data_IF_061112659612
#
_entry.id   IF_061112659612
#
_cell.length_a   1.000
_cell.length_b   1.000
_cell.length_c   1.000
_cell.angle_alpha   90.00
_cell.angle_beta   90.00
_cell.angle_gamma   90.00
#
_symmetry.space_group_name_H-M   'P 1'
#
loop_
_entity.id
_entity.type
_entity.pdbx_description
1 polymer ?
#
# COMPACT_ATOMS: atom_id res chain seq x y z
N UNK A 1 -50.98 -18.76 12.45
CA UNK A 1 -51.79 -17.17 12.50
C UNK A 1 -49.95 -16.15 12.34
N UNK A 2 -49.72 -16.21 11.11
CA UNK A 2 -48.29 -14.83 10.12
C UNK A 2 -49.25 -13.59 10.53
N UNK A 3 -48.26 -12.89 10.82
CA UNK A 3 -48.34 -12.25 9.19
C UNK A 3 -46.32 -12.04 8.99
N UNK A 4 -46.45 -12.24 7.47
CA UNK A 4 -45.27 -11.55 6.69
C UNK A 4 -44.75 -10.45 6.74
N UNK A 5 -43.28 -9.81 6.90
CA UNK A 5 -42.78 -8.63 6.63
C UNK A 5 -41.69 -8.44 5.27
N UNK A 6 -42.56 -8.13 4.54
CA UNK A 6 -41.53 -7.42 2.79
C UNK A 6 -40.32 -7.13 3.03
N UNK A 7 -39.02 -7.08 3.12
CA UNK A 7 -38.02 -6.35 2.73
C UNK A 7 -37.64 -6.13 1.62
N UNK A 8 -37.52 -4.81 1.08
CA UNK A 8 -37.33 -3.95 -0.49
C UNK A 8 -35.73 -4.33 -0.64
N UNK A 9 -35.57 -4.80 -1.81
CA UNK A 9 -34.24 -5.09 -2.67
C UNK A 9 -33.75 -3.65 -2.76
N UNK A 10 -32.31 -3.88 -2.53
CA UNK A 10 -31.39 -2.98 -2.81
C UNK A 10 -30.63 -3.32 -3.75
N UNK A 11 -30.75 -2.83 -5.06
CA UNK A 11 -30.06 -3.23 -6.73
C UNK A 11 -28.81 -3.40 -6.60
N UNK A 12 -28.13 -4.20 -6.82
CA UNK A 12 -27.00 -4.45 -6.88
C UNK A 12 -26.30 -3.73 -8.94
N UNK A 13 -25.34 -2.93 -8.37
CA UNK A 13 -25.16 -2.12 -10.13
C UNK A 13 -23.89 -3.07 -10.09
N UNK A 14 -24.05 -4.28 -11.02
CA UNK A 14 -23.24 -4.30 -11.47
C UNK A 14 -22.34 -3.68 -12.53
N UNK A 15 -20.91 -3.23 -12.31
CA UNK A 15 -19.76 -2.80 -12.89
C UNK A 15 -19.06 -3.58 -14.08
N UNK A 16 -19.85 -2.76 -15.83
CA UNK A 16 -19.43 -3.70 -16.72
C UNK A 16 -18.04 -2.84 -17.13
N UNK A 17 -16.69 -3.88 -17.35
CA UNK A 17 -15.65 -3.28 -18.03
C UNK A 17 -15.71 -3.87 -19.47
N UNK A 18 -16.19 -2.22 -20.06
CA UNK A 18 -16.17 -2.02 -21.59
C UNK A 18 -14.47 -2.11 -22.27
N UNK A 19 -14.35 -3.00 -23.09
CA UNK A 19 -12.98 -2.79 -23.49
C UNK A 19 -13.37 -2.36 -24.65
N UNK A 20 -12.77 -1.04 -24.89
CA UNK A 20 -12.24 0.05 -26.02
C UNK A 20 -10.90 -0.16 -26.92
N UNK A 21 -11.33 -0.48 -27.95
CA UNK A 21 -10.29 -0.77 -29.20
C UNK A 21 -9.28 0.99 -29.17
N UNK A 22 -8.16 0.66 -29.30
CA UNK A 22 -7.39 1.76 -30.22
C UNK A 22 -7.63 2.04 -31.32
N UNK A 23 -8.15 3.61 -32.28
CA UNK A 23 -7.49 3.65 -33.00
C UNK A 23 -6.33 4.83 -33.01
N UNK A 24 -5.10 4.76 -34.14
CA UNK A 24 -4.22 5.06 -34.13
C UNK A 24 -4.34 6.27 -35.36
N UNK A 25 -4.70 7.85 -35.15
CA UNK A 25 -4.02 8.82 -36.31
C UNK A 25 -3.05 9.38 -35.92
N UNK A 26 -2.08 9.44 -37.24
CA UNK A 26 -1.11 10.42 -37.36
C UNK A 26 -1.12 11.86 -37.92
N UNK A 27 -0.92 12.22 -37.40
CA UNK A 27 -0.66 13.84 -38.29
C UNK A 27 0.09 14.63 -38.06
N UNK A 28 1.13 15.20 -39.09
CA UNK A 28 2.31 15.82 -39.39
C UNK A 28 2.85 17.33 -39.11
N UNK A 29 3.37 17.28 -38.42
CA UNK A 29 4.57 18.25 -38.33
C UNK A 29 4.68 19.63 -39.53
N UNK A 30 4.64 20.45 -39.49
CA UNK A 30 4.44 22.20 -40.26
C UNK A 30 5.51 23.30 -39.13
N UNK A 31 6.56 23.19 -38.81
CA UNK A 31 7.39 24.62 -38.34
C UNK A 31 7.09 25.75 -39.62
N UNK A 32 7.17 27.23 -38.73
CA UNK A 32 7.10 28.47 -39.15
C UNK A 32 7.07 29.82 -38.52
N UNK A 33 8.51 29.30 -37.86
CA UNK A 33 8.70 30.59 -36.90
C UNK A 33 8.45 32.77 -37.58
N UNK A 34 8.70 33.25 -36.56
CA UNK A 34 8.78 34.53 -36.50
C UNK A 34 8.88 34.98 -35.47
N UNK A 35 10.22 35.78 -35.12
CA UNK A 35 10.46 36.89 -33.94
C UNK A 35 10.00 37.94 -34.21
N UNK A 36 9.06 38.47 -33.10
CA UNK A 36 9.27 39.93 -32.59
C UNK A 36 9.35 40.13 -31.42
N UNK A 37 9.58 41.48 -30.98
CA UNK A 37 10.51 41.55 -29.77
C UNK A 37 9.55 42.86 -29.17
N UNK A 38 9.33 42.83 -27.34
CA UNK A 38 9.69 43.52 -26.31
C UNK A 38 7.63 44.28 -26.17
N UNK A 39 7.50 44.13 -25.56
CA UNK A 39 6.82 45.46 -24.01
C UNK A 39 6.78 44.42 -22.56
N UNK A 40 7.25 45.06 -21.81
CA UNK A 40 7.30 44.76 -20.20
C UNK A 40 6.04 45.21 -19.96
N UNK A 41 4.86 44.21 -19.90
CA UNK A 41 3.73 44.21 -19.70
C UNK A 41 3.18 43.50 -18.29
N UNK A 42 3.19 43.87 -16.93
CA UNK A 42 2.81 43.00 -15.79
C UNK A 42 1.20 42.83 -16.35
N UNK A 43 1.21 41.30 -16.83
CA UNK A 43 -0.21 41.36 -16.42
C UNK A 43 -0.81 40.53 -15.54
N UNK A 44 -1.68 40.89 -14.59
CA UNK A 44 -1.63 39.91 -13.95
C UNK A 44 -2.82 39.22 -14.96
N UNK A 45 -2.16 37.75 -14.67
CA UNK A 45 -3.41 36.90 -15.18
C UNK A 45 -4.23 36.10 -14.32
N UNK A 46 -5.32 36.94 -15.09
CA UNK A 46 -6.83 36.31 -14.86
C UNK A 46 -7.03 35.25 -15.42
N UNK A 47 -6.89 33.74 -15.23
CA UNK A 47 -7.15 32.54 -15.51
C UNK A 47 -8.56 32.20 -15.94
N UNK A 48 -8.76 31.65 -16.78
CA UNK A 48 -9.78 31.67 -17.34
C UNK A 48 -10.75 30.30 -16.38
N UNK A 49 -12.23 30.64 -15.59
CA UNK A 49 -13.09 29.84 -15.11
C UNK A 49 -12.40 28.13 -15.32
N UNK A 50 -11.97 28.08 -16.69
CA UNK A 50 -12.04 26.27 -17.36
C UNK A 50 -10.73 26.10 -16.88
N UNK A 51 -9.73 26.88 -16.33
CA UNK A 51 -8.43 27.00 -16.00
C UNK A 51 -8.38 26.42 -14.52
N UNK A 52 -9.30 26.90 -13.80
CA UNK A 52 -9.50 27.28 -12.19
C UNK A 52 -9.66 25.80 -11.79
N UNK A 53 -10.64 24.67 -12.80
CA UNK A 53 -11.13 23.42 -12.25
C UNK A 53 -10.10 22.77 -13.07
N UNK A 54 -9.38 23.03 -13.80
CA UNK A 54 -8.07 22.08 -14.45
C UNK A 54 -7.13 21.85 -12.90
N UNK A 55 -6.82 23.17 -12.77
CA UNK A 55 -5.96 23.25 -11.62
C UNK A 55 -6.26 22.35 -10.70
N UNK A 56 -7.71 22.82 -10.06
CA UNK A 56 -8.10 22.08 -9.04
C UNK A 56 -8.16 20.50 -8.71
N UNK A 57 -8.23 20.16 -10.04
CA UNK A 57 -8.47 18.58 -9.90
C UNK A 57 -7.42 18.52 -9.95
N UNK A 58 -5.76 18.70 -10.70
CA UNK A 58 -4.39 18.07 -10.08
C UNK A 58 -4.28 18.36 -8.73
N UNK A 59 -5.04 19.61 -7.97
CA UNK A 59 -4.56 19.72 -6.72
C UNK A 59 -5.29 18.62 -6.24
N UNK A 60 -6.02 18.40 -6.29
CA UNK A 60 -7.18 16.90 -6.02
C UNK A 60 -6.28 16.00 -5.57
N UNK A 61 -5.51 15.29 -6.69
CA UNK A 61 -5.19 14.16 -6.72
C UNK A 61 -3.58 14.18 -6.66
N UNK A 62 -2.70 15.52 -6.28
CA UNK A 62 -1.80 15.80 -5.21
C UNK A 62 -2.06 15.49 -4.06
N UNK A 63 -3.26 16.21 -3.28
CA UNK A 63 -3.44 15.86 -1.93
C UNK A 63 -4.58 15.07 -1.33
N UNK A 64 -4.89 14.07 -2.20
CA UNK A 64 -5.63 12.63 -2.08
C UNK A 64 -4.99 11.77 -0.91
N UNK A 65 -3.46 11.50 -1.42
CA UNK A 65 -3.10 10.53 -0.28
C UNK A 65 -3.08 11.34 0.98
N UNK A 66 -2.74 12.52 1.31
CA UNK A 66 -2.81 13.37 2.61
C UNK A 66 -3.83 13.34 3.15
N UNK A 67 -4.80 13.48 2.82
CA UNK A 67 -6.24 13.75 3.03
C UNK A 67 -6.80 11.96 3.39
N UNK A 68 -6.39 11.26 2.61
CA UNK A 68 -6.86 9.57 2.81
C UNK A 68 -6.13 9.16 4.09
N UNK A 69 -5.01 10.05 4.55
CA UNK A 69 -3.80 9.28 5.61
C UNK A 69 -4.66 9.91 6.95
N UNK A 70 -4.88 11.20 6.33
CA UNK A 70 -5.52 11.67 8.07
C UNK A 70 -6.74 10.82 8.03
N UNK A 71 -7.62 10.61 7.51
CA UNK A 71 -9.44 10.36 7.45
C UNK A 71 -8.84 8.90 8.48
N UNK A 72 -8.07 8.17 7.65
CA UNK A 72 -7.29 6.83 7.92
C UNK A 72 -6.93 6.67 9.28
N UNK A 73 -6.23 7.94 10.12
CA UNK A 73 -5.44 7.91 11.19
C UNK A 73 -6.48 8.43 12.47
N UNK A 74 -7.74 9.29 11.81
CA UNK A 74 -9.10 10.04 12.57
C UNK A 74 -9.52 8.34 13.13
N UNK A 75 -9.85 7.17 12.47
CA UNK A 75 -10.46 5.99 12.63
C UNK A 75 -9.62 4.95 12.57
N UNK A 76 -8.26 5.38 13.08
CA UNK A 76 -7.13 4.36 13.73
C UNK A 76 -7.13 4.25 15.65
N UNK A 77 -5.88 3.56 15.88
CA UNK A 77 -5.78 4.20 17.14
C UNK A 77 -5.18 5.28 17.52
N UNK A 78 -5.40 5.66 18.75
CA UNK A 78 -4.63 7.05 19.08
C UNK A 78 -2.90 6.76 18.94
N UNK A 79 -2.68 7.96 18.69
CA UNK A 79 -1.36 8.26 18.42
C UNK A 79 0.08 7.37 19.23
N UNK A 80 0.70 7.25 19.19
CA UNK A 80 1.89 6.49 19.54
C UNK A 80 1.55 5.43 20.89
N UNK A 81 0.72 4.42 20.20
CA UNK A 81 -0.05 3.16 20.73
C UNK A 81 0.17 2.19 19.17
N UNK A 82 0.36 0.94 19.40
CA UNK A 82 0.34 0.15 18.90
C UNK A 82 -1.04 -1.11 18.93
N UNK A 83 -1.54 -1.15 17.49
CA UNK A 83 -2.66 -1.75 17.26
C UNK A 83 -2.53 -3.27 16.46
N UNK A 84 -2.73 -4.26 16.66
CA UNK A 84 -2.29 -5.61 16.38
C UNK A 84 -3.31 -6.18 15.82
N UNK A 85 -3.15 -6.71 14.47
CA UNK A 85 -3.92 -7.93 13.69
C UNK A 85 -3.50 -9.01 14.33
N UNK A 86 -4.41 -10.00 14.87
CA UNK A 86 -4.23 -11.38 15.44
C UNK A 86 -4.83 -12.46 15.44
N UNK A 87 -5.16 -12.56 13.62
CA UNK A 87 -5.69 -13.26 12.97
C UNK A 87 -5.15 -13.45 11.78
N UNK A 88 -4.68 -14.16 10.68
CA UNK A 88 -4.98 -14.48 9.40
C UNK A 88 -6.62 -14.18 9.05
N UNK A 89 -6.53 -13.32 7.83
CA UNK A 89 -7.45 -12.81 7.40
C UNK A 89 -8.11 -15.04 6.78
N UNK A 90 -9.54 -14.88 6.69
CA UNK A 90 -10.51 -16.35 5.61
C UNK A 90 -11.37 -15.97 4.76
N UNK A 91 -12.00 -16.76 4.15
CA UNK A 91 -12.76 -16.38 3.26
C UNK A 91 -14.04 -15.42 3.87
N UNK A 92 -14.21 -16.06 5.07
CA UNK A 92 -15.42 -15.50 6.04
C UNK A 92 -15.21 -13.46 6.14
N UNK A 93 -13.96 -13.39 6.02
CA UNK A 93 -13.72 -11.67 6.30
C UNK A 93 -13.82 -11.63 4.88
N UNK A 94 -14.42 -9.95 4.79
CA UNK A 94 -15.01 -9.39 3.57
C UNK A 94 -14.55 -7.77 3.70
N UNK A 95 -13.62 -7.60 4.71
CA UNK A 95 -13.33 -6.28 5.33
C UNK A 95 -12.23 -5.89 4.38
N UNK A 96 -10.81 -6.59 4.07
CA UNK A 96 -10.39 -5.69 3.27
C UNK A 96 -10.34 -6.88 2.04
N UNK A 97 -10.11 -6.13 0.67
CA UNK A 97 -9.94 -6.91 -0.75
C UNK A 97 -8.03 -7.25 -0.66
N UNK A 98 -7.82 -8.49 -1.45
CA UNK A 98 -6.53 -9.26 -1.42
C UNK A 98 -6.22 -9.37 -0.03
N UNK A 99 -6.44 -9.47 1.05
CA UNK A 99 -5.85 -9.55 2.42
C UNK A 99 -4.61 -10.69 2.58
N UNK A 100 -3.79 -10.12 2.92
CA UNK A 100 -2.33 -11.18 3.02
C UNK A 100 -2.84 -12.11 4.39
N UNK A 101 -2.17 -13.26 3.94
CA UNK A 101 -2.15 -14.74 4.28
C UNK A 101 -0.47 -14.73 5.31
N UNK A 102 0.41 -14.10 5.09
CA UNK A 102 1.63 -14.29 5.21
C UNK A 102 2.54 -13.70 6.40
N UNK A 103 1.70 -12.47 7.17
CA UNK A 103 2.30 -11.10 8.02
C UNK A 103 1.18 -11.10 8.82
N UNK A 104 1.54 -11.33 10.13
CA UNK A 104 0.40 -9.62 11.37
C UNK A 104 0.81 -8.87 11.03
N UNK A 105 0.04 -7.59 11.00
CA UNK A 105 0.31 -6.29 11.08
C UNK A 105 0.14 -5.73 12.52
N UNK A 106 1.17 -4.88 12.78
CA UNK A 106 1.15 -4.25 14.21
C UNK A 106 1.37 -2.38 14.09
N UNK A 107 -0.02 -2.04 13.46
CA UNK A 107 0.08 -0.82 13.11
C UNK A 107 0.11 0.44 14.38
N UNK A 108 1.16 1.40 13.68
CA UNK A 108 0.92 2.49 14.88
C UNK A 108 0.99 4.15 13.99
N UNK A 109 0.20 4.83 14.69
CA UNK A 109 0.19 6.48 14.35
C UNK A 109 1.51 7.15 14.92
N UNK A 110 1.92 7.93 14.73
CA UNK A 110 3.00 8.99 15.25
C UNK A 110 2.47 9.85 15.55
N UNK A 111 2.88 10.71 16.38
CA UNK A 111 2.63 11.99 16.63
C UNK A 111 3.90 12.64 17.19
N UNK A 112 4.90 13.29 16.31
CA UNK A 112 6.11 13.62 16.50
C UNK A 112 6.27 15.36 17.29
N UNK A 113 4.87 16.08 17.18
CA UNK A 113 4.99 17.22 17.37
C UNK A 113 5.50 17.80 18.27
N UNK A 114 5.97 16.96 19.37
CA UNK A 114 5.85 17.70 20.97
C UNK A 114 7.26 16.94 21.12
N UNK A 115 8.11 15.72 20.63
CA UNK A 115 9.35 14.81 20.78
C UNK A 115 9.11 13.89 19.73
N UNK A 116 10.66 13.44 19.76
CA UNK A 116 10.91 12.06 19.55
C UNK A 116 9.74 10.75 19.95
N UNK A 117 9.94 9.98 18.81
CA UNK A 117 9.16 8.68 19.47
C UNK A 117 10.06 7.51 19.32
N UNK A 118 10.48 7.04 20.04
CA UNK A 118 11.04 5.69 20.30
C UNK A 118 10.42 4.03 20.32
N UNK A 119 11.30 3.55 19.36
CA UNK A 119 9.98 2.76 18.79
C UNK A 119 11.51 1.07 19.35
N UNK A 120 11.22 0.50 20.25
CA UNK A 120 11.59 -0.91 20.30
C UNK A 120 11.38 -1.73 19.56
N UNK A 121 12.09 -2.87 18.63
CA UNK A 121 11.60 -4.34 18.32
C UNK A 121 12.33 -5.13 19.29
N UNK A 122 11.78 -6.00 19.61
CA UNK A 122 12.28 -7.30 20.14
C UNK A 122 13.35 -8.16 19.50
N UNK A 123 13.88 -8.77 20.80
CA UNK A 123 14.86 -10.07 19.93
C UNK A 123 13.96 -11.26 19.47
N UNK A 124 14.22 -11.59 17.85
CA UNK A 124 13.17 -12.67 17.32
C UNK A 124 14.07 -13.51 17.11
N UNK A 125 13.63 -15.16 16.94
CA UNK A 125 14.24 -16.06 16.89
C UNK A 125 14.73 -15.59 15.31
N UNK A 126 16.13 -16.66 14.94
CA UNK A 126 17.07 -16.49 13.65
C UNK A 126 16.12 -16.47 12.53
N UNK A 127 16.17 -15.93 11.23
CA UNK A 127 15.26 -16.10 10.30
C UNK A 127 13.77 -15.86 9.86
N UNK A 128 13.31 -15.36 11.19
CA UNK A 128 11.84 -14.44 11.11
C UNK A 128 11.94 -13.35 10.69
N UNK A 129 10.86 -13.32 9.28
CA UNK A 129 11.17 -11.49 8.68
C UNK A 129 9.87 -11.00 9.63
N UNK A 130 10.93 -9.93 9.94
CA UNK A 130 9.88 -8.58 10.29
C UNK A 130 10.46 -7.51 9.12
N UNK A 131 9.29 -6.31 9.11
CA UNK A 131 9.28 -5.49 8.44
C UNK A 131 8.32 -4.08 9.21
N UNK A 132 9.17 -2.78 9.82
CA UNK A 132 8.66 -1.31 10.36
C UNK A 132 8.38 -1.00 9.24
N UNK A 133 7.90 -0.91 8.43
CA UNK A 133 7.71 0.27 6.94
C UNK A 133 6.85 1.57 7.98
N UNK A 134 7.45 2.49 7.83
CA UNK A 134 7.42 4.15 8.29
C UNK A 134 6.77 5.14 6.96
N UNK A 135 5.73 5.18 7.11
CA UNK A 135 5.21 6.33 5.61
C UNK A 135 5.28 7.72 6.40
N UNK A 136 5.20 8.61 5.49
CA UNK A 136 5.01 10.32 5.97
C UNK A 136 3.52 9.96 5.57
N UNK A 137 3.37 11.75 5.96
CA UNK A 137 1.38 11.73 5.68
C UNK A 137 1.52 11.78 4.56
N UNK A 138 2.71 11.94 3.13
CA UNK A 138 2.34 11.80 2.09
C UNK A 138 2.09 10.41 1.22
N UNK A 139 2.39 9.60 2.32
CA UNK A 139 2.37 7.80 1.77
C UNK A 139 4.17 7.38 1.41
N UNK A 140 4.56 8.29 1.26
CA UNK A 140 5.99 7.79 0.84
C UNK A 140 6.62 7.21 2.12
N UNK A 141 7.27 5.94 2.25
CA UNK A 141 8.40 5.16 2.82
C UNK A 141 9.14 5.84 3.27
N UNK A 142 9.18 6.45 4.38
CA UNK A 142 10.42 7.33 4.63
C UNK A 142 11.77 6.44 5.67
N UNK A 143 10.93 5.60 6.68
CA UNK A 143 12.31 4.15 6.81
C UNK A 143 11.06 2.94 6.62
N UNK A 144 12.14 1.97 6.85
CA UNK A 144 11.44 0.44 6.87
C UNK A 144 12.96 -0.40 7.10
N UNK A 145 13.09 -0.42 8.37
CA UNK A 145 13.97 -1.07 9.05
C UNK A 145 13.25 -2.35 9.08
N UNK A 146 14.27 -3.57 8.81
CA UNK A 146 13.55 -4.71 8.89
C UNK A 146 14.90 -5.93 9.22
N UNK A 147 14.40 -7.05 9.68
CA UNK A 147 15.11 -8.50 9.43
C UNK A 147 16.57 -8.05 9.16
N UNK A 148 15.84 -8.17 7.15
CA UNK A 148 17.11 -8.28 6.97
C UNK A 148 18.32 -7.08 6.53
N UNK A 149 17.67 -5.97 6.57
CA UNK A 149 18.03 -4.57 6.91
C UNK A 149 17.54 -3.65 8.28
N UNK A 150 18.77 -4.30 9.56
CA UNK A 150 18.19 -3.45 10.18
C UNK A 150 18.49 -2.06 10.66
N UNK A 151 18.96 -1.55 9.42
CA UNK A 151 19.51 0.01 9.09
C UNK A 151 20.15 0.48 10.45
N UNK A 152 21.01 -0.27 11.56
CA UNK A 152 21.40 0.07 12.76
C UNK A 152 22.61 0.85 12.67
N UNK A 153 22.92 1.65 13.40
CA UNK A 153 24.17 2.60 13.39
C UNK A 153 24.91 2.04 13.63
N UNK A 154 25.07 0.91 14.13
CA UNK A 154 26.28 0.12 14.79
C UNK A 154 26.46 -1.19 13.80
N UNK A 155 25.82 -1.33 12.97
CA UNK A 155 25.79 -2.68 11.88
C UNK A 155 25.34 -3.64 13.01
N UNK A 156 25.06 -3.75 13.94
CA UNK A 156 24.47 -4.63 14.26
C UNK A 156 23.71 -5.64 14.06
N UNK A 157 23.67 -6.98 14.27
CA UNK A 157 22.25 -8.07 13.22
C UNK A 157 21.14 -8.51 14.19
N UNK A 158 21.50 -8.47 15.85
CA UNK A 158 20.87 -8.94 16.83
C UNK A 158 19.79 -8.03 17.18
N UNK A 159 18.41 -8.55 17.80
CA UNK A 159 17.96 -7.54 18.52
C UNK A 159 18.40 -8.05 20.51
N UNK A 160 17.32 -6.87 20.96
CA UNK A 160 16.69 -5.79 20.43
C UNK A 160 17.37 -4.52 19.80
N UNK A 161 16.19 -4.00 18.77
CA UNK A 161 16.22 -3.16 17.86
C UNK A 161 15.75 -1.95 18.81
N UNK A 162 16.24 -0.46 18.91
CA UNK A 162 15.65 0.31 19.71
C UNK A 162 15.61 1.67 18.62
N UNK A 163 14.67 1.79 18.01
CA UNK A 163 14.33 3.53 17.02
C UNK A 163 14.23 4.70 17.36
N UNK A 164 14.86 5.97 16.89
CA UNK A 164 13.70 7.26 17.67
C UNK A 164 13.77 7.84 16.25
N UNK A 165 11.95 7.98 15.62
CA UNK A 165 11.61 8.59 15.26
C UNK A 165 11.56 10.50 15.17
N UNK A 166 12.59 10.95 14.21
CA UNK A 166 12.76 12.42 14.74
C UNK A 166 11.75 13.10 14.04
N UNK A 167 10.96 14.05 14.33
CA UNK A 167 10.42 15.04 13.64
C UNK A 167 11.34 16.24 12.72
N UNK A 168 11.05 16.25 11.33
CA UNK A 168 11.17 17.78 10.78
C UNK A 168 12.32 18.83 11.71
N UNK A 169 13.64 19.03 11.61
CA UNK A 169 14.50 20.03 12.39
C UNK A 169 15.01 20.36 13.54
N UNK A 170 14.66 18.35 13.95
CA UNK A 170 14.62 17.99 15.34
C UNK A 170 16.04 18.14 15.95
N UNK A 171 17.15 18.77 16.49
CA UNK A 171 18.52 18.80 16.67
C UNK A 171 19.27 18.34 18.15
N UNK A 172 18.19 17.64 19.07
CA UNK A 172 18.48 17.49 20.42
C UNK A 172 19.31 16.30 19.94
N UNK A 173 19.81 15.07 21.32
CA UNK A 173 20.71 14.39 21.74
C UNK A 173 19.96 13.63 21.80
N UNK A 174 20.37 12.17 21.18
CA UNK A 174 19.74 10.67 21.74
C UNK A 174 20.93 10.03 22.53
N UNK A 175 20.18 8.86 23.41
CA UNK A 175 21.09 8.54 24.54
C UNK A 175 21.64 7.57 23.93
N UNK A 176 22.91 6.69 24.30
CA UNK A 176 23.74 5.95 23.54
C UNK A 176 22.78 4.88 23.00
N UNK A 177 23.35 4.15 21.79
CA UNK A 177 22.43 2.83 21.52
C UNK A 177 20.64 2.90 20.71
N UNK A 178 20.39 4.38 20.42
CA UNK A 178 19.34 4.13 19.83
C UNK A 178 19.58 4.86 18.12
N UNK A 179 19.08 4.12 17.30
CA UNK A 179 19.37 4.42 15.95
C UNK A 179 18.10 6.02 15.83
N UNK A 180 18.53 6.57 14.85
CA UNK A 180 17.79 7.90 14.63
C UNK A 180 17.17 7.63 13.39
N UNK A 181 15.96 8.05 13.14
CA UNK A 181 14.71 7.92 11.71
C UNK A 181 14.33 8.72 11.55
N UNK A 182 15.30 10.01 10.74
CA UNK A 182 14.24 10.78 10.61
C UNK A 182 13.17 11.22 9.72
N UNK A 183 11.85 11.78 9.74
CA UNK A 183 10.68 11.59 9.56
C UNK A 183 10.80 13.31 8.54
N UNK A 184 10.36 13.28 7.07
CA UNK A 184 10.48 14.31 6.32
C UNK A 184 8.37 15.42 7.27
N UNK A 185 7.44 14.10 7.44
CA UNK A 185 6.66 14.86 8.66
C UNK A 185 6.57 14.77 10.03
N UNK A 186 6.04 15.63 11.06
CA UNK A 186 5.62 15.17 12.29
C UNK A 186 4.72 14.36 12.74
N UNK A 187 3.91 14.34 11.79
CA UNK A 187 3.11 12.98 12.36
C UNK A 187 3.32 11.71 10.78
N UNK A 188 3.56 10.24 11.40
CA UNK A 188 3.67 8.83 10.36
C UNK A 188 3.03 8.21 10.68
N UNK A 189 2.60 6.77 9.78
CA UNK A 189 2.31 5.67 10.38
C UNK A 189 3.49 4.33 9.97
N UNK A 190 3.27 3.83 11.16
CA UNK A 190 4.05 3.16 10.97
C UNK A 190 2.77 1.21 10.69
N UNK A 191 3.25 0.79 9.55
CA UNK A 191 2.68 -0.63 9.20
C UNK A 191 3.66 -1.43 8.88
N UNK A 192 3.97 -1.88 10.62
CA UNK A 192 4.31 -3.26 11.06
C UNK A 192 3.85 -4.58 10.62
N UNK A 193 5.24 -5.60 9.98
CA UNK A 193 4.86 -6.50 9.53
C UNK A 193 5.79 -7.51 10.14
N UNK A 194 5.09 -8.43 10.47
CA UNK A 194 5.77 -9.99 11.31
C UNK A 194 5.39 -11.30 10.64
N UNK A 195 6.04 -11.83 10.07
CA UNK A 195 6.02 -13.18 9.62
C UNK A 195 5.21 -14.21 10.50
N UNK A 196 4.10 -14.71 9.84
CA UNK A 196 3.11 -15.79 10.45
C UNK A 196 3.22 -17.06 9.47
N UNK A 197 4.19 -18.06 10.07
CA UNK A 197 3.88 -19.45 9.46
C UNK A 197 3.04 -20.50 9.62
N UNK A 198 1.90 -19.60 9.35
CA UNK A 198 -0.33 -20.94 9.36
C UNK A 198 -0.74 -20.23 10.95
N UNK A 199 -1.72 -21.27 10.96
CA UNK A 199 -2.22 -20.90 12.48
C UNK A 199 -1.60 -21.21 13.63
N UNK A 200 -0.77 -22.18 13.16
CA UNK A 200 0.30 -22.62 14.84
C UNK A 200 1.20 -22.11 15.46
N UNK A 201 1.63 -21.26 14.31
CA UNK A 201 2.78 -19.72 15.22
C UNK A 201 1.85 -18.68 15.37
N UNK A 202 0.81 -18.73 15.58
CA UNK A 202 0.25 -17.49 16.03
C UNK A 202 0.56 -17.09 17.68
N UNK A 203 0.76 -18.12 18.27
CA UNK A 203 1.33 -17.97 19.78
C UNK A 203 2.43 -16.68 19.86
N UNK A 204 3.43 -17.57 19.30
CA UNK A 204 4.70 -16.56 18.83
C UNK A 204 4.69 -15.40 18.22
N UNK A 205 3.93 -15.47 16.92
CA UNK A 205 3.82 -13.97 16.66
C UNK A 205 3.22 -13.38 17.71
N UNK A 206 2.00 -13.50 18.38
CA UNK A 206 1.73 -12.92 19.58
C UNK A 206 2.55 -12.29 20.75
N UNK A 207 3.27 -12.94 21.02
CA UNK A 207 4.52 -12.87 21.79
C UNK A 207 5.59 -11.29 21.60
N UNK A 208 5.96 -11.90 20.04
CA UNK A 208 6.58 -11.09 19.41
C UNK A 208 5.89 -9.35 19.20
N UNK A 209 4.68 -9.16 18.88
CA UNK A 209 3.79 -8.18 19.16
C UNK A 209 3.49 -7.67 19.90
N UNK A 210 3.13 -8.36 21.12
CA UNK A 210 3.13 -7.74 23.07
C UNK A 210 4.51 -7.57 23.42
N UNK A 211 6.15 -7.26 23.01
CA UNK A 211 6.94 -7.56 22.87
C UNK A 211 7.18 -5.84 22.20
N UNK A 212 6.71 -5.33 21.40
CA UNK A 212 6.70 -4.21 20.80
C UNK A 212 6.65 -3.45 21.62
N UNK A 213 7.50 -2.32 21.73
CA UNK A 213 7.24 -0.84 22.48
C UNK A 213 7.37 0.38 21.72
N UNK A 214 6.68 1.49 22.09
CA UNK A 214 6.81 2.74 21.41
C UNK A 214 6.21 3.52 22.19
N UNK A 215 7.20 4.30 22.96
CA UNK A 215 6.73 5.90 23.69
C UNK A 215 7.19 7.28 23.23
N UNK A 216 7.14 8.09 24.04
CA UNK A 216 7.96 9.33 23.77
C UNK A 216 9.47 9.05 24.37
N UNK A 217 10.15 9.98 23.67
CA UNK A 217 11.74 9.64 24.35
C UNK A 217 11.89 10.25 25.69
N UNK A 218 10.90 11.04 26.27
CA UNK A 218 10.94 11.53 27.75
C UNK A 218 10.40 10.42 28.46
N UNK A 219 10.09 9.76 27.96
CA UNK A 219 9.28 8.49 28.92
C UNK A 219 9.90 7.28 29.19
N UNK A 220 11.18 6.90 28.03
CA UNK A 220 11.24 6.19 27.31
C UNK A 220 12.86 6.38 27.83
N UNK A 221 13.48 7.41 28.17
CA UNK A 221 14.62 7.82 28.93
C UNK A 221 14.32 7.35 30.43
N UNK A 222 13.39 7.79 30.74
CA UNK A 222 12.74 7.89 32.12
C UNK A 222 13.03 6.56 33.01
N UNK A 223 12.61 5.32 31.98
CA UNK A 223 12.68 4.21 31.87
C UNK A 223 12.58 3.51 30.67
N UNK A 224 13.78 2.91 30.68
CA UNK A 224 14.18 2.19 29.51
C UNK A 224 13.30 1.24 29.16
N UNK A 225 12.63 0.78 28.21
CA UNK A 225 11.41 -0.06 27.96
C UNK A 225 10.57 -0.24 27.97
N UNK A 226 10.12 1.18 28.58
CA UNK A 226 8.61 1.71 28.54
C UNK A 226 8.08 1.77 27.17
N UNK A 227 6.84 1.34 27.26
CA UNK A 227 5.89 0.93 25.78
C UNK A 227 4.59 1.85 26.45
N UNK A 228 3.67 2.72 25.36
CA UNK A 228 2.10 2.35 25.34
C UNK A 228 1.82 1.37 25.37
N UNK A 229 0.71 0.80 26.59
CA UNK A 229 -0.08 0.08 26.48
C UNK A 229 -0.65 -0.16 24.56
N UNK A 230 -0.80 -1.32 24.27
CA UNK A 230 -1.55 -1.57 22.49
C UNK A 230 -3.13 -1.18 22.81
N UNK A 231 -3.39 -0.03 21.63
CA UNK A 231 -4.59 -0.07 21.91
C UNK A 231 -5.77 -1.02 21.08
N UNK A 232 -7.42 -1.48 21.46
CA UNK A 232 -8.20 -2.64 20.78
C UNK A 232 -8.18 -1.36 19.41
N UNK A 233 -8.48 -2.32 18.53
CA UNK A 233 -8.81 -2.06 17.18
C UNK A 233 -10.09 -0.87 16.93
N UNK A 234 -9.78 0.20 16.31
CA UNK A 234 -11.28 0.99 17.11
C UNK A 234 -12.31 1.07 16.05
N UNK A 235 -12.03 0.61 14.57
CA UNK A 235 -13.01 1.28 13.40
C UNK A 235 -12.96 -0.04 12.52
N UNK A 236 -14.25 -0.10 11.72
CA UNK A 236 -14.21 -0.67 10.34
C UNK A 236 -14.77 0.75 9.10
N UNK A 237 -14.26 1.59 9.99
CA UNK A 237 -14.72 2.44 8.87
C UNK A 237 -14.24 2.38 7.48
N UNK A 238 -14.60 2.99 6.01
CA UNK A 238 -14.15 2.96 5.30
C UNK A 238 -13.09 4.01 4.62
N UNK A 239 -12.41 4.50 5.03
CA UNK A 239 -11.69 5.75 5.09
C UNK A 239 -11.73 6.18 3.22
N UNK A 240 -11.57 5.24 2.24
CA UNK A 240 -11.61 5.84 0.81
C UNK A 240 -12.71 6.38 0.36
N UNK A 241 -14.73 5.65 0.80
CA UNK A 241 -15.98 6.12 0.86
C UNK A 241 -15.77 7.23 1.49
N UNK A 242 -15.07 7.66 2.99
CA UNK A 242 -15.42 9.00 3.86
C UNK A 242 -15.00 9.95 2.95
N UNK A 243 -13.68 9.49 2.32
CA UNK A 243 -12.90 10.56 1.58
C UNK A 243 -13.97 11.00 0.25
N UNK A 244 -14.36 9.92 -0.44
CA UNK A 244 -15.26 9.94 -1.67
C UNK A 244 -16.53 10.35 -1.75
N UNK A 245 -17.29 10.92 -0.28
CA UNK A 245 -18.44 11.53 0.27
C UNK A 245 -18.19 12.85 0.40
N UNK A 246 -16.63 13.60 0.41
CA UNK A 246 -16.36 14.61 1.31
C UNK A 246 -17.05 15.78 -0.59
N UNK A 247 -17.39 17.19 -0.41
CA UNK A 247 -17.64 17.99 -1.20
C UNK A 247 -16.08 18.74 -1.42
N UNK A 248 -16.05 19.71 -2.54
CA UNK A 248 -14.73 19.97 -3.32
C UNK A 248 -14.76 21.11 -1.33
N UNK A 249 -15.36 21.75 -1.23
CA UNK A 249 -14.74 23.29 -0.01
C UNK A 249 -14.19 22.12 1.31
N UNK A 250 -14.92 20.92 1.82
CA UNK A 250 -14.14 19.92 2.55
C UNK A 250 -13.19 18.97 2.86
N UNK A 251 -12.59 18.94 1.17
CA UNK A 251 -11.50 18.22 0.87
C UNK A 251 -10.48 19.03 0.71
N UNK A 252 -10.58 20.64 0.16
CA UNK A 252 -9.15 21.18 0.00
C UNK A 252 -9.01 22.09 0.87
N UNK A 253 -9.82 22.71 1.95
CA UNK A 253 -10.27 22.99 3.24
C UNK A 253 -9.22 22.34 4.26
N UNK A 254 -9.48 21.17 3.91
CA UNK A 254 -8.96 20.04 5.24
C UNK A 254 -7.55 19.58 4.67
N UNK A 255 -7.10 19.45 3.04
CA UNK A 255 -5.92 19.57 2.32
C UNK A 255 -5.25 20.97 2.92
N UNK A 256 -5.85 21.80 2.97
CA UNK A 256 -5.07 22.97 2.95
C UNK A 256 -4.61 23.29 4.58
N UNK A 257 -5.41 22.73 5.66
CA UNK A 257 -5.13 22.60 7.19
C UNK A 257 -4.18 21.35 7.54
N UNK A 258 -4.02 20.26 7.06
CA UNK A 258 -3.52 19.09 6.81
C UNK A 258 -1.79 19.45 6.83
N UNK A 259 -1.67 20.50 4.79
CA UNK A 259 -0.30 21.13 4.50
C UNK A 259 0.23 21.69 5.54
N UNK A 260 0.12 22.47 6.41
CA UNK A 260 0.11 23.79 7.56
C UNK A 260 0.71 22.16 8.70
N UNK A 261 0.50 21.35 8.74
CA UNK A 261 0.87 20.20 10.04
C UNK A 261 2.34 19.48 9.60
N UNK A 262 1.71 18.82 8.51
CA UNK A 262 2.76 18.03 7.69
C UNK A 262 3.10 18.46 6.08
N UNK A 263 3.98 19.27 6.20
CA UNK A 263 4.53 20.25 4.81
C UNK A 263 4.56 19.43 3.63
N UNK A 264 4.55 19.80 2.31
CA UNK A 264 5.21 18.86 1.15
C UNK A 264 6.46 18.95 1.09
N UNK A 265 6.96 18.01 0.02
CA UNK A 265 8.02 17.97 0.40
C UNK A 265 8.48 19.11 -0.73
N UNK A 266 9.96 19.90 -0.89
CA UNK A 266 10.30 20.56 -1.54
C UNK A 266 10.37 20.34 -2.75
N UNK A 267 10.51 19.37 -3.66
CA UNK A 267 10.23 18.88 -4.80
C UNK A 267 8.98 19.56 -5.35
N UNK A 268 7.46 19.16 -4.30
CA UNK A 268 6.46 19.78 -4.67
C UNK A 268 6.53 21.37 -4.90
N UNK A 269 7.33 22.72 -5.12
CA UNK A 269 7.29 23.81 -4.59
C UNK A 269 6.41 24.23 -6.44
N UNK A 270 6.82 23.39 -7.36
CA UNK A 270 6.17 23.73 -9.01
C UNK A 270 4.76 23.42 -8.82
N UNK A 271 4.14 22.46 -7.92
CA UNK A 271 2.77 21.97 -8.08
C UNK A 271 1.93 23.41 -6.97
N UNK A 272 2.57 23.47 -5.84
CA UNK A 272 2.29 24.32 -5.40
C UNK A 272 1.97 25.86 -5.39
N UNK A 273 3.33 25.91 -6.20
CA UNK A 273 2.80 27.46 -7.20
C UNK A 273 1.49 27.59 -7.80
N UNK A 274 1.37 26.72 -8.71
CA UNK A 274 0.25 26.36 -9.22
C UNK A 274 -1.17 26.84 -8.52
N UNK A 275 -1.14 26.01 -7.52
CA UNK A 275 -2.69 25.66 -6.66
C UNK A 275 -2.45 26.99 -6.15
N UNK A 276 -1.43 27.68 -5.29
CA UNK A 276 -1.38 29.34 -4.92
C UNK A 276 -2.97 29.88 -5.64
N UNK A 277 -2.42 29.90 -6.70
CA UNK A 277 -3.89 31.13 -7.70
C UNK A 277 -5.12 30.77 -7.19
N UNK A 278 -5.32 29.38 -6.92
CA UNK A 278 -6.42 29.07 -5.91
C UNK A 278 -6.89 29.31 -4.63
N UNK A 279 -5.58 29.70 -3.89
CA UNK A 279 -5.93 30.07 -2.90
C UNK A 279 -5.08 28.68 -1.86
N UNK A 280 -5.24 27.46 -2.65
CA UNK A 280 -4.99 26.40 -1.96
C UNK A 280 -3.23 25.94 -1.66
N UNK A 281 -3.14 26.25 -0.26
CA UNK A 281 -1.58 26.68 -0.10
C UNK A 281 -1.87 25.82 1.61
N UNK A 282 -0.52 25.56 2.25
CA UNK A 282 -0.47 25.69 3.41
C UNK A 282 -1.18 26.39 4.38
N UNK A 283 -1.76 26.05 5.11
CA UNK A 283 -2.74 26.91 5.83
C UNK A 283 -3.47 27.67 4.95
N UNK A 284 -4.09 27.38 3.50
CA UNK A 284 -4.80 28.47 3.28
C UNK A 284 -6.31 28.27 3.00
N UNK A 285 -6.85 28.29 2.35
CA UNK A 285 -8.45 27.79 1.78
C UNK A 285 -8.86 28.44 0.01
N UNK A 286 -9.27 27.69 -0.22
CA UNK A 286 -10.02 27.96 -1.75
C UNK A 286 -11.34 28.15 -1.88
N UNK A 287 -11.64 28.96 -0.62
CA UNK A 287 -13.00 30.05 -0.13
C UNK A 287 -13.00 31.16 -1.62
N UNK A 288 -12.56 31.08 -2.24
CA UNK A 288 -12.49 31.84 -3.28
C UNK A 288 -13.70 31.94 -4.37
N UNK A 289 -13.28 30.35 -4.81
CA UNK A 289 -13.52 29.79 -5.67
C UNK A 289 -15.10 29.03 -5.38
N UNK A 290 -15.89 29.21 -6.80
CA UNK A 290 -16.83 28.65 -6.60
C UNK A 290 -17.39 27.36 -6.24
N UNK A 291 -18.53 26.80 -5.49
CA UNK A 291 -18.62 25.75 -4.63
C UNK A 291 -18.79 24.87 -6.12
N UNK A 292 -19.41 24.75 -7.51
CA UNK A 292 -19.35 23.85 -8.11
C UNK A 292 -17.95 23.71 -8.87
N UNK A 293 -16.84 24.36 -9.09
CA UNK A 293 -16.31 24.67 -9.60
C UNK A 293 -15.06 23.31 -8.61
N UNK A 294 -15.17 23.29 -7.42
CA UNK A 294 -14.37 22.17 -6.51
C UNK A 294 -15.25 21.21 -6.75
N UNK A 295 -16.27 20.99 -6.92
CA UNK A 295 -17.20 19.61 -6.58
C UNK A 295 -16.96 19.16 -8.32
N UNK A 296 -16.78 20.01 -8.92
CA UNK A 296 -16.60 19.16 -10.29
C UNK A 296 -14.89 18.74 -10.53
N UNK A 297 -14.20 19.14 -9.92
CA UNK A 297 -12.58 19.09 -9.57
C UNK A 297 -12.64 17.90 -8.82
N UNK A 298 -13.41 17.82 -7.75
CA UNK A 298 -13.12 16.41 -7.17
C UNK A 298 -13.64 15.11 -7.80
N UNK A 299 -14.69 15.79 -8.51
CA UNK A 299 -15.41 14.61 -9.71
C UNK A 299 -14.60 13.95 -10.48
N UNK A 300 -13.56 15.09 -11.69
CA UNK A 300 -12.73 14.46 -12.24
C UNK A 300 -11.21 14.06 -11.60
N UNK A 301 -11.28 14.31 -10.51
CA UNK A 301 -9.67 14.02 -9.82
C UNK A 301 -9.77 12.71 -9.27
N UNK A 302 -11.12 12.33 -8.81
CA UNK A 302 -11.46 11.08 -8.82
C UNK A 302 -11.05 10.15 -9.54
N UNK A 303 -11.86 10.27 -10.81
CA UNK A 303 -12.26 9.52 -11.83
C UNK A 303 -10.53 9.32 -12.51
N UNK A 304 -9.63 10.75 -12.23
CA UNK A 304 -8.48 10.52 -12.64
C UNK A 304 -7.45 9.31 -12.01
N UNK A 305 -7.73 9.60 -10.81
CA UNK A 305 -7.08 8.94 -9.85
C UNK A 305 -7.52 6.60 -9.68
N UNK A 306 -8.91 6.96 -10.25
CA UNK A 306 -9.85 4.92 -10.57
C UNK A 306 -9.00 4.71 -11.36
N UNK A 307 -8.88 5.82 -12.68
CA UNK A 307 -8.57 5.04 -13.80
C UNK A 307 -7.04 5.40 -14.21
N UNK A 308 -6.24 5.50 -13.22
CA UNK A 308 -5.08 5.64 -13.24
C UNK A 308 -4.30 4.31 -13.92
N UNK A 309 -3.23 4.72 -14.59
CA UNK A 309 -2.00 3.88 -15.43
C UNK A 309 -1.51 3.69 -15.12
N UNK A 310 -0.09 3.22 -14.27
CA UNK A 310 0.96 2.95 -14.39
C UNK A 310 1.76 3.02 -15.57
N UNK A 311 2.83 4.05 -16.18
CA UNK A 311 3.33 3.54 -17.31
C UNK A 311 4.59 3.08 -17.02
N UNK A 312 5.28 2.85 -15.89
CA UNK A 312 6.03 1.97 -15.39
C UNK A 312 5.63 0.05 -15.17
N UNK A 313 4.20 0.30 -15.29
CA UNK A 313 3.80 -1.06 -15.16
C UNK A 313 3.96 -2.05 -16.35
N UNK A 314 4.69 -3.44 -16.11
CA UNK A 314 5.31 -4.12 -17.02
C UNK A 314 4.50 -5.74 -17.12
N UNK A 315 4.53 -5.87 -18.12
CA UNK A 315 3.67 -7.46 -18.01
C UNK A 315 5.09 -8.53 -18.72
N UNK A 316 5.02 -9.53 -17.46
CA UNK A 316 6.37 -10.33 -18.09
C UNK A 316 6.06 -12.03 -17.31
N UNK A 317 5.35 -12.56 -18.76
CA UNK A 317 5.10 -13.85 -18.68
C UNK A 317 3.57 -13.94 -18.02
N UNK A 318 2.97 -12.80 -18.87
CA UNK A 318 1.69 -12.77 -17.92
C UNK A 318 1.26 -12.46 -16.47
N UNK A 319 2.55 -11.53 -15.94
CA UNK A 319 2.18 -11.13 -15.09
C UNK A 319 2.40 -10.01 -14.89
N UNK A 320 1.47 -9.22 -13.93
CA UNK A 320 1.46 -7.63 -13.87
C UNK A 320 2.64 -7.27 -12.96
N UNK A 321 3.33 -6.53 -13.79
CA UNK A 321 4.16 -5.93 -12.10
C UNK A 321 4.95 -4.87 -12.30
N UNK A 322 5.08 -4.02 -11.30
CA UNK A 322 5.06 -2.43 -10.68
C UNK A 322 6.22 -2.88 -9.59
N UNK A 323 7.24 -2.30 -10.04
CA UNK A 323 8.50 -1.96 -9.25
C UNK A 323 8.97 -0.30 -8.73
N UNK A 324 7.67 0.68 -8.79
CA UNK A 324 7.84 1.71 -8.69
C UNK A 324 6.69 1.88 -7.35
N UNK A 325 6.29 1.69 -6.32
CA UNK A 325 5.55 1.98 -5.21
C UNK A 325 6.58 2.49 -4.10
N UNK A 326 5.95 3.26 -3.05
CA UNK A 326 6.53 3.63 -1.84
C UNK A 326 7.41 4.92 -2.01
N UNK A 327 7.94 5.46 -3.18
CA UNK A 327 8.32 6.68 -3.17
C UNK A 327 8.16 7.01 -4.73
N UNK A 328 7.43 8.28 -4.62
CA UNK A 328 6.78 8.31 -6.01
C UNK A 328 7.03 9.74 -6.65
N UNK A 329 7.82 10.31 -5.82
CA UNK A 329 8.43 11.67 -6.32
C UNK A 329 7.32 12.41 -6.61
N UNK A 330 7.53 13.08 -7.72
CA UNK A 330 6.08 14.24 -8.33
C UNK A 330 4.67 13.28 -9.58
N UNK A 331 5.14 12.09 -9.25
CA UNK A 331 4.32 10.90 -10.02
C UNK A 331 2.91 11.07 -8.92
N UNK A 332 2.09 12.27 -8.77
CA UNK A 332 0.83 12.58 -7.97
C UNK A 332 0.02 11.33 -8.37
N UNK A 333 -0.14 11.33 -9.63
CA UNK A 333 -1.50 10.18 -10.32
C UNK A 333 -0.91 8.59 -9.58
N UNK A 334 0.16 8.26 -9.67
CA UNK A 334 0.48 6.92 -8.85
C UNK A 334 0.34 7.16 -7.19
N UNK A 335 0.87 8.46 -6.72
CA UNK A 335 0.71 7.84 -4.98
C UNK A 335 -0.61 7.99 -4.74
N UNK A 336 -1.56 8.55 -5.72
CA UNK A 336 -2.57 8.74 -5.41
C UNK A 336 -3.33 7.36 -5.85
N UNK A 337 -3.21 6.65 -6.54
CA UNK A 337 -3.67 5.53 -7.07
C UNK A 337 -3.04 4.36 -6.18
N UNK A 338 -2.16 4.33 -5.69
CA UNK A 338 -1.53 3.45 -4.69
C UNK A 338 -2.41 3.43 -3.28
N UNK A 339 -2.36 4.77 -2.80
CA UNK A 339 -3.35 5.51 -1.62
C UNK A 339 -4.61 4.76 -1.48
N UNK A 340 -5.12 4.64 -2.57
CA UNK A 340 -6.44 4.64 -2.96
C UNK A 340 -6.84 2.79 -2.78
N UNK A 341 -6.15 2.33 -3.38
CA UNK A 341 -5.74 0.67 -3.95
C UNK A 341 -5.45 0.27 -2.69
N UNK A 342 -4.63 0.31 -2.13
CA UNK A 342 -3.91 -0.55 -1.30
C UNK A 342 -3.04 0.62 -0.91
N UNK A 343 -3.44 1.68 0.64
CA UNK A 343 -2.51 2.43 1.51
C UNK A 343 -1.67 1.18 2.29
N UNK A 344 -0.51 1.69 1.83
CA UNK A 344 1.19 0.74 2.28
C UNK A 344 1.50 0.64 1.51
N UNK A 345 1.77 1.01 0.54
CA UNK A 345 2.76 1.14 -0.96
C UNK A 345 3.58 0.14 -0.18
N UNK A 346 4.79 -1.17 -0.10
CA UNK A 346 5.89 -1.52 -0.13
C UNK A 346 6.99 -0.57 -1.08
N UNK A 347 8.36 -0.14 -0.73
CA UNK A 347 9.18 -0.33 -1.11
C UNK A 347 9.30 -1.29 -2.20
N UNK A 348 10.23 -1.24 -3.45
CA UNK A 348 10.94 -2.42 -4.45
C UNK A 348 11.66 -3.54 -3.74
N UNK A 349 12.12 -3.22 -2.63
CA UNK A 349 13.37 -3.90 -1.80
C UNK A 349 12.58 -4.32 -0.60
N UNK A 350 11.76 -4.04 -0.19
CA UNK A 350 10.99 -4.96 0.68
C UNK A 350 9.73 -5.50 0.50
N UNK A 351 9.43 -5.53 -0.75
CA UNK A 351 8.04 -6.37 -0.94
C UNK A 351 7.42 -5.81 -3.03
N UNK A 352 7.69 -7.09 -3.74
CA UNK A 352 7.15 -6.86 -4.88
C UNK A 352 6.09 -8.18 -4.68
N UNK A 353 5.03 -7.58 -5.89
CA UNK A 353 3.60 -8.25 -6.02
C UNK A 353 3.19 -8.29 -7.55
N UNK A 354 3.62 -9.20 -8.28
CA UNK A 354 3.18 -9.27 -9.33
C UNK A 354 2.15 -10.01 -9.81
N UNK A 355 1.09 -9.60 -10.55
CA UNK A 355 -0.21 -10.37 -10.48
C UNK A 355 -0.80 -11.02 -11.81
N UNK A 356 -1.38 -12.31 -11.64
CA UNK A 356 -1.59 -12.78 -12.98
C UNK A 356 -3.07 -12.97 -12.60
N UNK A 357 -3.94 -12.03 -13.99
CA UNK A 357 -5.41 -12.63 -14.13
C UNK A 357 -5.48 -13.44 -15.11
N UNK A 358 -6.47 -14.44 -14.03
CA UNK A 358 -7.05 -15.61 -15.21
C UNK A 358 -8.58 -15.26 -14.99
N UNK A 359 -8.41 -16.61 -15.79
CA UNK A 359 -10.22 -17.05 -15.75
C UNK A 359 -9.78 -18.41 -16.26
N UNK A 360 -11.09 -19.10 -15.88
CA UNK A 360 -11.59 -20.89 -15.69
C UNK A 360 -12.73 -21.16 -16.13
N UNK A 361 -12.76 -22.32 -16.93
CA UNK A 361 -14.38 -22.86 -17.00
C UNK A 361 -14.16 -24.58 -16.85
N UNK A 362 -15.46 -24.65 -15.78
CA UNK A 362 -15.57 -26.12 -15.49
C UNK A 362 -14.13 -26.80 -14.79
N UNK A 363 -14.02 -27.42 -14.89
CA UNK A 363 -12.35 -28.84 -14.39
C UNK A 363 -11.76 -28.18 -15.12
N UNK A 364 -11.20 -26.80 -15.45
CA UNK A 364 -9.99 -26.29 -15.91
C UNK A 364 -8.62 -26.42 -14.65
N UNK A 365 -7.69 -27.18 -15.43
CA UNK A 365 -6.56 -27.20 -14.09
C UNK A 365 -5.48 -25.80 -15.04
N UNK A 366 -4.56 -25.24 -14.35
CA UNK A 366 -3.18 -24.65 -14.08
C UNK A 366 -2.11 -24.94 -13.61
N UNK A 367 -1.07 -24.65 -13.95
CA UNK A 367 -0.09 -25.14 -13.83
C UNK A 367 0.93 -24.02 -13.63
N UNK A 368 1.95 -23.70 -12.53
CA UNK A 368 3.05 -22.67 -12.40
C UNK A 368 3.93 -23.98 -12.22
N UNK A 369 4.91 -23.34 -12.83
CA UNK A 369 6.19 -24.03 -12.84
C UNK A 369 7.67 -23.95 -12.92
N UNK A 370 8.12 -23.94 -11.52
CA UNK A 370 9.26 -23.42 -11.18
C UNK A 370 10.96 -24.55 -11.68
N UNK A 371 11.44 -24.23 -12.52
CA UNK A 371 12.44 -25.28 -12.75
C UNK A 371 13.45 -25.61 -11.77
N UNK A 372 14.48 -26.33 -11.44
CA UNK A 372 15.71 -26.79 -10.44
C UNK A 372 16.18 -25.24 -10.17
N UNK A 373 15.87 -24.72 -8.86
CA UNK A 373 16.89 -23.40 -8.52
C UNK A 373 16.28 -22.20 -9.22
N UNK A 374 15.17 -22.08 -9.88
CA UNK A 374 14.04 -21.26 -10.29
C UNK A 374 13.79 -20.37 -9.12
N UNK A 375 13.32 -20.83 -7.98
CA UNK A 375 12.49 -20.27 -7.00
C UNK A 375 12.53 -18.80 -7.22
N UNK A 376 11.35 -18.18 -6.73
CA UNK A 376 11.51 -16.64 -6.50
C UNK A 376 12.55 -16.19 -5.54
N UNK A 377 13.39 -15.38 -6.00
CA UNK A 377 14.80 -14.59 -5.69
C UNK A 377 14.26 -13.55 -4.20
N UNK A 378 14.27 -14.11 -2.98
CA UNK A 378 14.11 -13.65 -2.18
C UNK A 378 15.32 -13.78 -0.72
N UNK A 379 15.44 -12.65 0.12
CA UNK A 379 16.47 -13.01 1.50
C UNK A 379 15.29 -13.18 2.48
N UNK A 380 14.46 -12.80 2.07
CA UNK A 380 12.67 -13.57 3.20
C UNK A 380 12.15 -14.79 2.27
N UNK A 381 10.98 -14.35 2.23
CA UNK A 381 10.53 -15.49 1.71
C UNK A 381 9.54 -15.14 0.28
N UNK A 382 8.79 -15.95 -0.12
CA UNK A 382 7.52 -16.00 -1.05
C UNK A 382 6.56 -16.42 -0.72
N UNK A 383 5.57 -16.42 -1.90
CA UNK A 383 3.96 -16.50 -1.37
C UNK A 383 3.40 -16.37 -2.77
N UNK A 384 2.19 -17.01 -2.73
CA UNK A 384 0.69 -17.24 -4.03
C UNK A 384 -0.33 -16.94 -3.30
N UNK A 385 -0.98 -15.96 -3.40
CA UNK A 385 -2.04 -16.59 -2.88
C UNK A 385 -3.48 -15.95 -4.22
N UNK A 386 -4.35 -16.83 -3.93
CA UNK A 386 -5.37 -16.60 -5.04
C UNK A 386 -6.90 -16.38 -4.69
N UNK A 387 -6.89 -15.30 -5.18
CA UNK A 387 -8.54 -14.27 -4.94
C UNK A 387 -9.74 -14.60 -5.79
N UNK A 388 -11.18 -14.75 -5.39
CA UNK A 388 -12.43 -14.53 -6.48
C UNK A 388 -11.97 -13.13 -7.22
N UNK A 389 -12.58 -13.05 -7.99
CA UNK A 389 -13.26 -11.88 -8.84
C UNK A 389 -13.77 -10.57 -8.47
N UNK A 390 -13.68 -10.82 -6.95
CA UNK A 390 -13.97 -9.18 -6.11
C UNK A 390 -13.10 -9.29 -4.94
N UNK A 391 -11.98 -9.90 -5.38
CA UNK A 391 -10.94 -9.60 -4.14
C UNK A 391 -10.71 -10.42 -2.94
N UNK A 392 -11.76 -11.33 -2.72
CA UNK A 392 -11.57 -12.13 -1.42
C UNK A 392 -11.04 -13.47 -1.78
N UNK A 393 -10.39 -13.90 -0.48
CA UNK A 393 -10.32 -15.55 -0.87
C UNK A 393 -11.48 -16.03 -1.03
N UNK A 394 -10.95 -17.45 -1.62
CA UNK A 394 -12.20 -18.55 -2.48
C UNK A 394 -12.30 -19.79 -1.16
N UNK A 395 -13.39 -20.02 -1.01
CA UNK A 395 -14.16 -20.80 -0.47
C UNK A 395 -13.73 -21.62 -0.51
N UNK A 396 -12.89 -22.67 0.32
CA UNK A 396 -12.62 -24.00 0.09
C UNK A 396 -12.52 -25.52 1.28
N UNK A 397 -12.97 -26.43 0.91
CA UNK A 397 -12.95 -27.15 2.28
C UNK A 397 -11.19 -27.21 2.93
N UNK A 398 -10.19 -27.43 2.68
CA UNK A 398 -8.82 -27.60 3.27
C UNK A 398 -8.58 -26.05 3.84
N UNK A 399 -9.31 -24.79 3.58
CA UNK A 399 -9.04 -23.30 4.51
C UNK A 399 -7.60 -23.18 3.64
N UNK A 400 -7.41 -23.97 2.44
CA UNK A 400 -5.82 -23.37 1.74
C UNK A 400 -6.14 -21.95 1.06
N UNK A 401 -5.38 -20.71 1.05
CA UNK A 401 -5.67 -19.74 0.32
C UNK A 401 -4.49 -19.58 -0.02
N UNK A 402 -2.73 -19.72 0.13
CA UNK A 402 -1.80 -19.45 -0.09
C UNK A 402 -1.34 -20.42 -0.53
N UNK A 403 0.14 -20.91 -1.12
CA UNK A 403 1.58 -21.57 -1.44
C UNK A 403 2.31 -20.67 -1.24
N UNK A 404 3.48 -21.31 -0.32
CA UNK A 404 4.56 -21.07 -0.38
C UNK A 404 5.39 -21.02 0.98
N UNK A 405 6.02 -20.11 1.56
CA UNK A 405 6.76 -20.23 3.39
C UNK A 405 5.85 -21.02 4.02
N UNK A 406 4.58 -20.89 4.24
CA UNK A 406 3.49 -21.30 5.03
C UNK A 406 4.01 -22.97 5.73
N UNK A 407 3.81 -23.83 4.27
CA UNK A 407 4.09 -25.30 4.41
C UNK A 407 5.40 -25.12 3.43
N UNK A 408 6.08 -26.33 3.81
CA UNK A 408 7.40 -26.20 2.41
C UNK A 408 6.44 -26.91 1.62
N UNK A 409 7.06 -26.31 0.12
CA UNK A 409 6.73 -26.65 -1.05
C UNK A 409 7.48 -28.37 -1.10
N UNK A 410 6.50 -29.31 -2.13
CA UNK A 410 7.02 -30.42 -2.50
C UNK A 410 7.56 -30.26 -3.26
N UNK A 411 8.86 -30.83 -3.45
CA UNK A 411 9.94 -30.60 -5.03
C UNK A 411 9.71 -31.79 -6.02
N UNK A 412 9.28 -31.86 -7.22
CA UNK A 412 9.78 -32.87 -7.67
C UNK A 412 10.88 -33.64 -7.93
N UNK A 413 11.09 -35.01 -8.52
CA UNK A 413 12.59 -35.89 -8.00
C UNK A 413 13.76 -34.83 -9.09
N UNK A 414 13.34 -33.88 -9.79
CA UNK A 414 14.74 -33.16 -10.16
C UNK A 414 14.89 -31.70 -9.54
N UNK A 415 14.08 -31.54 -8.72
CA UNK A 415 14.40 -30.45 -8.16
C UNK A 415 13.25 -29.36 -8.35
N UNK A 416 12.62 -29.54 -9.20
CA UNK A 416 11.92 -28.56 -9.88
C UNK A 416 10.41 -28.45 -9.02
N UNK A 417 9.21 -27.13 -8.64
CA UNK A 417 8.39 -27.04 -8.30
C UNK A 417 7.27 -27.18 -9.07
N UNK A 418 6.04 -27.22 -8.91
CA UNK A 418 5.04 -27.42 -9.21
C UNK A 418 4.01 -26.97 -8.92
N UNK A 419 3.18 -26.00 -8.96
CA UNK A 419 2.25 -25.53 -8.28
C UNK A 419 0.75 -25.90 -9.12
N UNK A 420 0.01 -26.46 -8.72
CA UNK A 420 -1.21 -27.08 -9.13
C UNK A 420 -2.22 -26.03 -8.87
N UNK A 421 -2.78 -25.20 -10.11
CA UNK A 421 -4.32 -24.07 -9.68
C UNK A 421 -5.19 -24.46 -10.34
N UNK A 422 -6.25 -25.23 -9.69
CA UNK A 422 -7.27 -25.80 -10.16
C UNK A 422 -8.48 -25.91 -8.55
N UNK A 423 -9.73 -25.86 -8.88
CA UNK A 423 -10.96 -26.05 -7.84
C UNK A 423 -10.89 -27.26 -7.15
N UNK A 424 -10.80 -28.44 -7.76
CA UNK A 424 -10.72 -29.80 -7.44
C UNK A 424 -9.59 -30.32 -6.37
N UNK A 425 -9.74 -30.54 -5.29
CA UNK A 425 -8.29 -30.88 -4.56
C UNK A 425 -7.64 -32.36 -5.44
N UNK A 426 -6.08 -32.13 -5.86
CA UNK A 426 -5.24 -33.34 -6.38
C UNK A 426 -5.72 -34.71 -5.33
N UNK A 427 -5.57 -35.48 -5.85
CA UNK A 427 -5.42 -37.17 -5.13
C UNK A 427 -4.02 -37.40 -5.23
N UNK A 428 -3.16 -37.11 -6.04
CA UNK A 428 -1.64 -37.07 -5.93
C UNK A 428 -0.88 -36.12 -4.80
N UNK A 429 -0.37 -37.03 -3.57
CA UNK A 429 0.60 -36.26 -2.47
C UNK A 429 1.14 -34.57 -3.08
N UNK A 430 2.08 -35.09 -4.02
CA UNK A 430 2.79 -34.15 -4.53
C UNK A 430 2.53 -33.14 -4.87
N UNK A 431 0.92 -32.96 -5.85
CA UNK A 431 0.22 -32.15 -6.20
C UNK A 431 -1.02 -31.77 -4.96
N UNK A 432 -1.23 -32.25 -3.76
CA UNK A 432 -2.09 -32.01 -2.81
C UNK A 432 -1.33 -30.74 -2.38
N UNK A 433 0.43 -31.18 -1.98
CA UNK A 433 1.10 -30.15 -1.34
C UNK A 433 1.33 -28.74 -1.27
N UNK A 434 1.00 -28.63 -3.14
CA UNK A 434 1.30 -27.45 -3.89
C UNK A 434 0.28 -27.29 -4.42
N UNK A 435 -0.82 -27.51 -3.82
CA UNK A 435 -2.33 -27.17 -4.84
C UNK A 435 -2.85 -25.57 -4.34
N UNK A 436 -3.34 -24.58 -5.38
CA UNK A 436 -3.58 -23.78 -4.81
C UNK A 436 -4.98 -23.57 -5.61
N UNK A 437 -5.54 -23.50 -4.39
CA UNK A 437 -7.63 -23.46 -5.07
C UNK A 437 -7.95 -22.26 -5.77
N UNK A 438 -8.50 -22.52 -6.64
CA UNK A 438 -9.08 -20.94 -7.54
C UNK A 438 -11.10 -21.54 -7.72
N UNK A 439 -11.90 -20.61 -8.16
CA UNK A 439 -13.01 -20.80 -7.97
C UNK A 439 -13.23 -21.51 -9.61
N UNK A 440 -14.45 -22.71 -9.65
CA UNK A 440 -14.58 -23.66 -10.44
C UNK A 440 -15.19 -22.71 -11.85
N UNK A 441 -15.53 -21.83 -11.95
CA UNK A 441 -15.75 -21.06 -12.78
C UNK A 441 -15.77 -19.18 -12.54
N UNK A 442 -15.02 -18.72 -13.97
CA UNK A 442 -15.10 -17.22 -13.82
C UNK A 442 -13.16 -16.86 -13.69
N UNK A 443 -13.81 -15.74 -13.35
CA UNK A 443 -12.54 -14.67 -13.35
C UNK A 443 -11.68 -14.66 -11.96
N UNK A 444 -10.11 -14.56 -11.79
CA UNK A 444 -9.55 -14.74 -10.47
C UNK A 444 -8.47 -14.21 -10.59
N UNK A 445 -7.62 -13.56 -9.40
CA UNK A 445 -6.68 -13.26 -9.77
C UNK A 445 -5.19 -14.14 -8.50
N UNK A 446 -3.97 -14.21 -9.07
CA UNK A 446 -3.20 -14.94 -8.57
C UNK A 446 -2.44 -13.73 -8.36
N UNK A 447 -2.22 -13.18 -6.60
CA UNK A 447 -0.87 -12.58 -6.59
C UNK A 447 0.81 -12.81 -5.89
N UNK A 448 1.67 -13.27 -6.92
CA UNK A 448 2.62 -13.61 -6.45
C UNK A 448 3.58 -12.71 -4.93
N UNK A 449 3.99 -13.12 -3.69
CA UNK A 449 4.39 -12.38 -2.97
C UNK A 449 5.39 -12.52 -2.47
N UNK A 450 6.79 -11.79 -3.08
CA UNK A 450 7.81 -11.72 -3.03
C UNK A 450 8.81 -10.80 -1.65
N UNK A 451 9.02 -10.93 -0.41
CA UNK A 451 9.57 -10.83 1.06
C UNK A 451 10.91 -10.34 0.73
N UNK A 452 11.17 -9.06 1.04
CA UNK A 452 12.87 -9.02 0.73
C UNK A 452 13.29 -9.55 -0.72
N UNK A 453 12.90 -9.16 -1.88
CA UNK A 453 13.61 -9.34 -2.91
C UNK A 453 14.75 -9.07 -3.21
N UNK A 454 15.68 -9.93 -4.05
CA UNK A 454 17.38 -9.66 -4.64
C UNK A 454 16.89 -8.93 -5.41
N UNK A 455 18.41 -8.40 -5.57
CA UNK A 455 17.97 -7.46 -7.19
C UNK A 455 17.69 -7.84 -8.76
N UNK A 456 17.87 -9.12 -8.61
CA UNK A 456 17.59 -9.73 -9.59
C UNK A 456 16.07 -10.51 -9.94
N UNK A 457 14.66 -10.00 -9.13
CA UNK A 457 13.74 -9.92 -9.27
C UNK A 457 12.85 -8.52 -9.44
N UNK A 458 13.78 -7.20 -8.70
CA UNK A 458 13.67 -6.26 -8.98
C UNK A 458 14.03 -5.46 -10.41
N UNK A 459 15.11 -5.93 -11.10
CA UNK A 459 15.07 -5.46 -11.85
C UNK A 459 15.28 -6.44 -13.35
N UNK A 460 13.73 -7.30 -13.18
CA UNK A 460 13.51 -8.55 -13.93
C UNK A 460 14.33 -9.34 -15.08
N UNK A 461 15.80 -9.52 -14.41
CA UNK A 461 16.53 -10.35 -14.58
C UNK A 461 16.24 -11.81 -14.43
N UNK A 462 15.41 -12.10 -13.20
CA UNK A 462 14.78 -13.00 -12.92
C UNK A 462 13.10 -12.90 -13.48
N UNK A 463 12.52 -14.04 -13.98
CA UNK A 463 11.53 -14.02 -14.67
C UNK A 463 10.65 -14.34 -14.21
N UNK A 464 9.26 -14.86 -13.41
CA UNK A 464 7.99 -15.58 -12.73
C UNK A 464 7.96 -16.37 -14.37
N UNK A 465 7.70 -17.71 -14.07
CA UNK A 465 7.32 -18.49 -14.90
C UNK A 465 5.87 -18.56 -15.40
N UNK A 466 5.54 -18.65 -16.49
CA UNK A 466 4.39 -18.41 -17.30
C UNK A 466 2.69 -19.55 -16.63
N UNK A 467 1.81 -19.08 -16.41
CA UNK A 467 1.15 -19.81 -15.97
C UNK A 467 0.19 -20.43 -17.04
N UNK A 468 0.23 -21.96 -16.90
CA UNK A 468 -0.25 -22.64 -18.61
C UNK A 468 -1.12 -23.86 -18.00
N UNK A 469 -2.00 -24.09 -18.99
CA UNK A 469 -3.27 -24.74 -18.69
C UNK A 469 -2.17 -26.45 -18.89
N UNK A 470 -3.11 -27.03 -17.84
CA UNK A 470 -2.69 -28.87 -17.83
C UNK A 470 -3.35 -29.16 -18.49
#
# INVERSE_FOLDING_TARGET
>A
MSPALRGDGIGRRSMLFGAGALAFTAFGLTACGRSESGSTATSSVTTAPGDDRSVATDAYVFGYPLVLMDVTREHGAPANRFEHSRTLPDAANRTLVRPNQDTLYSKAWLDLRTEPVVLEVPAMESGRYWLMETMDMWTNVAQNPSSVRPQLSSGATGGPFTYAFLPPGWNGTLPPGITPMPLPTPQAWILGRIQVDGQADLPAVHAIQDGLRIAPLSAWVANPGAGNPAAESPSTADAVQIVAGMDGRAFFDRMCALMAIDPPAPVDAPALQRFAALGITPGGSAGKIAAEVLDGAVADGRGRVENYRDPANTIIEGWNYSAAAGRYGTNYGQRAYVARMGLGGNLPEDALYPTYYGSVDGNGSMRLHFAPGQLPPVDAFWSITAYAADGFLIPNPASVYSVGHQLPVATNPDGSVDILIQNAHPTAQVAAANWLPIPEHGKFTLTMRLYAPQPTAIDHTWKPPAVTNT
#
